data_IF_698335696834
#
_entry.id   IF_698335696834
#
_cell.length_a   1.000
_cell.length_b   1.000
_cell.length_c   1.000
_cell.angle_alpha   90.00
_cell.angle_beta   90.00
_cell.angle_gamma   90.00
#
_symmetry.space_group_name_H-M   'P 1'
#
loop_
_entity.id
_entity.type
_entity.pdbx_description
1 polymer ?
#
# COMPACT_ATOMS: atom_id res chain seq x y z
N UNK A 1 -43.58 37.86 -12.22
CA UNK A 1 -43.69 36.86 -12.93
C UNK A 1 -42.95 36.08 -12.88
N UNK A 2 -43.30 34.72 -12.48
CA UNK A 2 -42.07 33.12 -12.29
C UNK A 2 -41.30 32.59 -12.83
N UNK A 3 -39.99 32.26 -12.94
CA UNK A 3 -39.69 31.15 -13.54
C UNK A 3 -38.11 30.80 -12.54
N UNK A 4 -38.14 30.28 -11.73
CA UNK A 4 -37.53 28.27 -11.44
C UNK A 4 -37.32 28.31 -12.53
N UNK A 5 -35.82 27.99 -12.27
CA UNK A 5 -34.77 26.97 -13.16
C UNK A 5 -34.07 26.48 -11.54
N UNK A 6 -34.16 25.52 -10.74
CA UNK A 6 -33.99 24.47 -10.29
C UNK A 6 -32.99 24.02 -11.93
N UNK A 7 -32.01 24.23 -11.54
CA UNK A 7 -30.81 22.92 -11.97
C UNK A 7 -30.06 22.23 -10.77
N UNK A 8 -30.47 21.68 -10.19
CA UNK A 8 -30.39 20.30 -10.11
C UNK A 8 -28.83 19.47 -10.13
N UNK A 9 -28.03 19.81 -9.29
CA UNK A 9 -27.52 18.68 -8.90
C UNK A 9 -26.85 17.39 -9.95
N UNK A 10 -26.45 17.88 -10.95
CA UNK A 10 -25.76 16.62 -11.76
C UNK A 10 -24.79 15.62 -10.84
N UNK A 11 -25.61 14.76 -9.36
CA UNK A 11 -24.52 13.91 -9.58
C UNK A 11 -23.84 12.96 -10.39
N UNK A 12 -22.65 13.25 -10.05
CA UNK A 12 -21.71 12.32 -11.18
C UNK A 12 -22.40 11.25 -10.74
N UNK A 13 -22.76 10.50 -12.43
CA UNK A 13 -23.43 9.16 -12.37
C UNK A 13 -22.26 8.48 -12.17
N UNK A 14 -22.87 7.19 -11.38
CA UNK A 14 -21.63 6.20 -10.86
C UNK A 14 -21.12 5.65 -12.50
N UNK A 15 -19.88 6.00 -12.60
CA UNK A 15 -18.89 5.29 -14.02
C UNK A 15 -19.38 3.59 -13.95
N UNK A 16 -20.12 3.22 -14.73
CA UNK A 16 -20.18 2.17 -14.82
C UNK A 16 -18.47 1.69 -14.77
N UNK A 17 -18.84 0.41 -13.34
CA UNK A 17 -17.38 0.10 -13.10
C UNK A 17 -16.75 -0.60 -14.95
N UNK A 18 -15.99 0.23 -14.81
CA UNK A 18 -15.27 -0.56 -16.54
C UNK A 18 -14.50 -1.84 -15.77
N UNK A 19 -14.72 -2.69 -16.77
CA UNK A 19 -14.21 -4.16 -16.59
C UNK A 19 -12.79 -4.16 -16.18
N UNK A 20 -12.48 -4.28 -14.41
CA UNK A 20 -11.15 -4.26 -14.39
C UNK A 20 -10.38 -5.40 -15.06
N UNK A 21 -9.33 -4.51 -15.70
CA UNK A 21 -8.32 -4.97 -16.58
C UNK A 21 -8.22 -6.60 -16.02
N UNK A 22 -8.27 -7.56 -17.18
CA UNK A 22 -7.75 -9.23 -16.39
C UNK A 22 -6.64 -8.83 -15.73
N UNK A 23 -5.14 -7.73 -15.90
CA UNK A 23 -3.92 -8.00 -15.70
C UNK A 23 -4.04 -7.34 -14.46
N UNK A 24 -4.81 -6.10 -14.15
CA UNK A 24 -5.23 -5.90 -12.78
C UNK A 24 -5.89 -7.04 -11.76
N UNK A 25 -6.95 -7.75 -12.20
CA UNK A 25 -7.05 -8.84 -10.98
C UNK A 25 -6.09 -9.87 -10.91
N UNK A 26 -5.08 -10.60 -12.14
CA UNK A 26 -3.95 -11.01 -11.67
C UNK A 26 -2.96 -9.93 -10.50
N UNK A 27 -2.74 -9.24 -11.00
CA UNK A 27 -1.78 -8.64 -9.64
C UNK A 27 -2.67 -8.64 -8.07
N UNK A 28 -3.77 -8.31 -8.27
CA UNK A 28 -4.60 -8.15 -6.95
C UNK A 28 -4.72 -9.58 -6.27
N UNK A 29 -4.65 -11.04 -7.18
CA UNK A 29 -4.63 -12.15 -6.50
C UNK A 29 -3.63 -12.18 -5.95
N UNK A 30 -2.39 -12.26 -7.03
CA UNK A 30 -1.21 -12.17 -6.33
C UNK A 30 -1.30 -11.49 -4.77
N UNK A 31 -1.26 -9.74 -4.94
CA UNK A 31 -1.02 -9.81 -3.73
C UNK A 31 -1.90 -10.48 -2.39
N UNK A 32 -2.87 -10.92 -3.10
CA UNK A 32 -4.00 -10.99 -1.48
C UNK A 32 -3.41 -11.92 -1.05
N UNK A 33 -2.53 -12.99 -2.00
CA UNK A 33 -1.76 -14.31 -1.16
C UNK A 33 -0.23 -14.23 -0.56
N UNK A 34 -0.30 -12.58 -0.04
CA UNK A 34 0.93 -12.28 0.59
C UNK A 34 0.47 -11.89 2.04
N UNK A 35 1.05 -12.35 3.18
CA UNK A 35 0.83 -11.75 4.49
C UNK A 35 -0.19 -10.43 4.39
N UNK A 36 -1.10 -9.90 5.82
CA UNK A 36 -1.74 -9.09 5.95
C UNK A 36 -0.86 -7.59 6.20
N UNK A 37 -0.09 -7.91 6.73
CA UNK A 37 1.04 -6.95 7.35
C UNK A 37 1.36 -6.55 5.65
N UNK A 38 2.51 -7.53 4.94
CA UNK A 38 2.53 -6.96 3.91
C UNK A 38 2.01 -6.15 3.44
N UNK A 39 0.87 -6.78 2.59
CA UNK A 39 -0.57 -6.02 2.01
C UNK A 39 -0.36 -4.39 2.94
N UNK A 40 -0.67 -4.50 3.64
CA UNK A 40 -0.71 -3.18 4.63
C UNK A 40 0.21 -2.02 4.31
N UNK A 41 1.56 -2.56 4.35
CA UNK A 41 2.81 -2.15 4.12
C UNK A 41 2.55 -1.16 2.65
N UNK A 42 2.43 -2.45 1.65
CA UNK A 42 2.02 -1.79 0.43
C UNK A 42 0.86 -0.94 0.01
N UNK A 43 0.12 -0.89 1.01
CA UNK A 43 -1.06 -0.16 0.48
C UNK A 43 -0.93 1.13 1.03
N UNK A 44 -0.08 1.77 2.45
CA UNK A 44 0.77 2.83 3.14
C UNK A 44 1.12 3.31 1.88
N UNK A 45 2.16 2.29 1.74
CA UNK A 45 3.01 3.31 0.59
C UNK A 45 2.33 3.07 -0.65
N UNK A 46 1.84 2.71 -1.15
CA UNK A 46 1.17 2.65 -2.73
C UNK A 46 -0.29 3.96 -2.74
N UNK A 47 -1.41 3.91 -1.62
CA UNK A 47 -2.09 4.84 -1.87
C UNK A 47 -1.92 6.32 -0.67
N UNK A 48 -1.19 5.78 0.62
CA UNK A 48 -1.13 6.98 0.98
C UNK A 48 0.10 7.93 0.97
N UNK A 49 1.17 7.19 0.08
CA UNK A 49 2.33 7.75 -0.29
C UNK A 49 3.45 7.90 0.84
N UNK A 50 3.21 7.20 2.04
CA UNK A 50 3.70 7.02 3.09
C UNK A 50 5.06 6.76 2.84
N UNK A 51 6.61 7.64 3.31
CA UNK A 51 7.96 7.20 3.20
C UNK A 51 7.91 6.17 4.23
N UNK A 52 8.51 5.30 3.41
CA UNK A 52 8.64 3.98 4.83
C UNK A 52 9.32 4.34 5.84
N UNK A 53 10.48 5.24 6.31
CA UNK A 53 10.26 5.37 7.51
C UNK A 53 9.19 5.88 8.51
N UNK A 54 8.15 6.52 7.84
CA UNK A 54 6.98 6.81 8.59
C UNK A 54 5.90 5.80 8.47
N UNK A 55 6.22 4.42 7.70
CA UNK A 55 5.32 2.96 7.85
C UNK A 55 6.17 2.48 8.81
N UNK A 56 7.56 2.24 8.74
CA UNK A 56 8.44 1.87 10.39
C UNK A 56 7.55 2.42 11.33
N UNK A 57 8.00 3.96 11.49
CA UNK A 57 7.40 3.84 12.62
C UNK A 57 6.24 3.68 13.22
N UNK A 58 4.81 3.94 12.16
CA UNK A 58 3.46 3.56 12.17
C UNK A 58 3.51 2.26 12.57
N UNK A 59 4.18 1.36 12.05
CA UNK A 59 3.80 -0.56 12.07
C UNK A 59 4.99 -0.73 13.32
N UNK A 60 5.55 -0.14 13.90
CA UNK A 60 6.43 -0.38 15.19
C UNK A 60 7.28 -1.37 14.30
N UNK A 61 7.88 -0.91 13.33
CA UNK A 61 9.02 -2.05 12.84
C UNK A 61 10.43 -1.19 12.00
N UNK A 62 11.30 -1.77 12.62
CA UNK A 62 12.36 -1.36 11.38
C UNK A 62 12.41 -1.18 10.01
N UNK A 63 13.14 -0.16 9.31
CA UNK A 63 12.80 0.05 8.02
C UNK A 63 13.32 -0.65 6.90
N UNK A 64 14.32 -1.83 7.63
CA UNK A 64 14.66 -2.92 6.31
C UNK A 64 13.91 -3.77 6.51
N UNK A 65 13.05 -4.23 7.45
CA UNK A 65 11.92 -4.82 7.59
C UNK A 65 11.00 -4.33 6.36
N UNK A 66 10.38 -2.89 6.67
CA UNK A 66 9.77 -2.80 5.37
C UNK A 66 9.92 -2.33 3.62
N UNK A 67 11.69 -2.81 3.90
CA UNK A 67 11.93 -2.53 2.31
C UNK A 67 11.91 -4.49 2.21
N UNK A 68 12.22 -5.24 3.00
CA UNK A 68 12.03 -6.53 2.84
C UNK A 68 10.68 -7.01 2.64
N UNK A 69 9.82 -6.70 2.96
CA UNK A 69 8.40 -6.40 2.36
C UNK A 69 8.20 -6.22 1.14
N UNK A 70 8.46 -4.90 0.84
CA UNK A 70 8.08 -4.04 -0.21
C UNK A 70 9.38 -5.02 -2.05
N UNK A 71 10.19 -5.47 -1.22
CA UNK A 71 10.82 -6.10 -2.19
C UNK A 71 9.80 -7.81 -2.36
N UNK A 72 9.24 -8.35 -1.30
CA UNK A 72 8.43 -9.30 -1.59
C UNK A 72 6.85 -9.30 -2.11
N UNK A 73 7.03 -7.95 -2.65
CA UNK A 73 5.64 -7.51 -2.79
C UNK A 73 5.61 -7.62 -4.41
N UNK A 74 6.87 -6.91 -4.91
CA UNK A 74 7.28 -6.76 -6.21
C UNK A 74 7.93 -7.74 -6.94
N UNK A 75 8.42 -8.95 -5.93
CA UNK A 75 8.87 -9.98 -6.58
C UNK A 75 7.55 -10.87 -7.00
N UNK A 76 6.90 -10.97 -6.30
CA UNK A 76 5.35 -11.91 -6.22
C UNK A 76 4.52 -11.72 -7.16
N UNK A 77 4.95 -10.03 -7.86
CA UNK A 77 3.80 -9.43 -8.81
C UNK A 77 5.05 -9.11 -10.56
N UNK A 78 6.16 -9.73 -10.20
CA UNK A 78 7.04 -10.01 -11.47
C UNK A 78 6.60 -11.22 -11.85
N UNK A 79 6.55 -11.19 -13.62
CA UNK A 79 6.38 -12.26 -13.99
C UNK A 79 8.47 -13.00 -14.72
N UNK A 80 8.74 -12.45 -14.36
CA UNK A 80 10.38 -13.11 -14.70
C UNK A 80 11.21 -12.62 -13.48
N UNK A 81 11.25 -13.47 -12.58
CA UNK A 81 12.15 -13.05 -11.27
C UNK A 81 13.11 -14.04 -11.10
N UNK A 82 13.10 -15.29 -11.90
CA UNK A 82 14.46 -15.90 -12.46
C UNK A 82 15.70 -15.54 -12.72
N UNK A 83 15.84 -14.03 -13.73
CA UNK A 83 16.61 -13.24 -13.20
C UNK A 83 17.63 -12.48 -12.30
N UNK A 84 18.51 -13.26 -11.99
CA UNK A 84 19.33 -11.96 -10.99
C UNK A 84 19.15 -10.43 -11.03
N UNK A 85 18.86 -10.35 -11.94
CA UNK A 85 19.50 -8.76 -12.71
C UNK A 85 18.10 -8.23 -12.12
N UNK A 86 16.78 -9.16 -12.36
CA UNK A 86 15.38 -7.88 -12.03
C UNK A 86 15.43 -8.07 -10.27
N UNK A 87 15.86 -9.20 -9.62
CA UNK A 87 15.83 -9.12 -7.91
C UNK A 87 16.90 -7.73 -7.93
N UNK A 88 18.12 -7.92 -8.32
CA UNK A 88 19.20 -6.18 -7.70
C UNK A 88 17.91 -5.15 -8.46
N UNK A 89 17.13 -4.91 -9.71
CA UNK A 89 16.48 -3.46 -9.77
C UNK A 89 15.67 -3.54 -9.35
N UNK A 90 15.21 -4.50 -8.58
CA UNK A 90 13.85 -4.34 -7.31
C UNK A 90 14.39 -3.81 -5.97
N UNK A 91 15.71 -4.49 -5.35
CA UNK A 91 16.03 -3.99 -4.47
C UNK A 91 16.45 -2.43 -4.88
N UNK A 92 17.10 -2.28 -5.66
CA UNK A 92 17.70 -0.86 -5.62
C UNK A 92 16.02 0.24 -5.86
N UNK A 93 15.07 -0.26 -6.75
CA UNK A 93 14.13 0.53 -6.80
C UNK A 93 13.40 0.89 -5.37
N UNK A 94 13.08 -0.44 -4.32
CA UNK A 94 12.75 -0.08 -2.80
C UNK A 94 13.75 0.63 -2.41
N UNK A 95 15.21 0.25 -1.93
CA UNK A 95 15.86 1.11 -1.25
C UNK A 95 15.96 2.69 -1.74
N UNK A 96 15.96 2.79 -2.70
CA UNK A 96 15.96 4.49 -3.21
C UNK A 96 14.46 5.30 -3.06
N UNK A 97 13.25 4.29 -2.60
CA UNK A 97 12.56 5.05 -2.45
C UNK A 97 12.41 5.69 -0.27
N UNK A 98 13.51 4.75 0.53
CA UNK A 98 13.95 5.22 1.44
C UNK A 98 14.42 6.16 1.36
N UNK A 99 14.31 7.70 2.70
CA UNK A 99 14.93 9.31 2.53
C UNK A 99 16.54 8.80 2.85
N UNK A 100 16.40 7.86 3.70
CA UNK A 100 17.80 7.18 4.26
C UNK A 100 18.93 7.03 3.22
N UNK A 101 18.62 7.06 1.91
CA UNK A 101 19.11 6.30 1.10
C UNK A 101 20.82 7.20 0.65
N UNK A 102 21.93 7.04 1.38
CA UNK A 102 23.07 7.90 1.68
C UNK A 102 23.81 8.31 0.32
N UNK A 103 23.92 9.11 0.30
CA UNK A 103 25.29 10.02 -0.86
C UNK A 103 25.79 8.43 -2.01
N UNK A 104 26.47 8.18 -0.89
CA UNK A 104 27.65 7.03 -1.24
C UNK A 104 26.57 5.52 -1.92
N UNK A 105 25.46 5.54 -1.79
CA UNK A 105 24.80 4.09 -2.11
C UNK A 105 24.23 4.93 -3.35
N UNK A 106 23.64 6.15 -3.76
CA UNK A 106 23.74 6.54 -4.86
C UNK A 106 24.36 6.65 -5.82
N UNK A 107 25.68 7.06 -5.43
CA UNK A 107 26.91 6.55 -6.39
C UNK A 107 26.83 5.13 -6.94
N UNK A 108 26.85 3.75 -5.74
CA UNK A 108 26.59 2.88 -6.35
C UNK A 108 25.65 2.27 -7.20
N UNK A 109 24.20 2.49 -6.84
CA UNK A 109 23.36 2.41 -7.77
C UNK A 109 23.37 2.83 -9.56
N UNK A 110 24.13 4.47 -9.07
CA UNK A 110 24.86 4.76 -10.62
C UNK A 110 25.89 3.69 -11.01
N UNK A 111 27.20 3.25 -10.46
CA UNK A 111 27.48 2.20 -10.87
C UNK A 111 27.22 1.25 -10.94
N UNK A 112 25.91 0.36 -11.00
CA UNK A 112 25.47 -0.40 -10.80
C UNK A 112 24.64 -0.50 -12.42
N UNK A 113 23.95 1.04 -12.63
CA UNK A 113 22.83 1.12 -13.99
C UNK A 113 23.94 1.40 -15.35
N UNK A 114 25.16 1.65 -14.91
CA UNK A 114 26.70 2.23 -16.07
C UNK A 114 26.98 0.83 -16.75
N UNK A 115 27.07 -0.50 -15.53
CA UNK A 115 27.82 -1.45 -16.11
C UNK A 115 27.09 -2.21 -17.16
N UNK A 116 25.61 -2.23 -17.16
CA UNK A 116 25.10 -2.85 -18.41
C UNK A 116 23.76 -2.38 -18.94
N UNK A 117 23.63 -2.01 -19.91
CA UNK A 117 22.17 -2.07 -20.60
C UNK A 117 21.13 -2.49 -20.27
N UNK A 118 21.00 -3.84 -19.46
CA UNK A 118 20.41 -5.17 -18.94
C UNK A 118 20.10 -4.48 -18.05
N UNK A 119 20.83 -3.87 -17.12
CA UNK A 119 20.56 -3.09 -15.85
C UNK A 119 19.21 -2.20 -15.72
N UNK A 120 19.44 -0.81 -16.81
CA UNK A 120 18.52 0.00 -16.92
C UNK A 120 17.20 -0.45 -17.52
N UNK A 121 17.41 -1.68 -18.40
CA UNK A 121 16.03 -2.05 -18.86
C UNK A 121 14.96 -2.70 -17.86
N UNK A 122 15.83 -3.35 -16.63
CA UNK A 122 15.49 -4.60 -15.44
C UNK A 122 14.74 -3.04 -14.51
N UNK A 123 15.40 -2.15 -14.41
CA UNK A 123 14.80 -1.03 -13.20
C UNK A 123 13.95 -0.30 -13.86
N UNK A 124 13.99 -0.04 -15.04
CA UNK A 124 12.66 0.67 -16.25
C UNK A 124 11.62 -0.73 -16.30
N UNK A 125 11.77 -1.80 -15.82
CA UNK A 125 10.33 -3.05 -15.99
C UNK A 125 9.94 -2.76 -14.64
N UNK A 126 11.19 -2.71 -13.68
CA UNK A 126 10.34 -2.37 -12.27
C UNK A 126 9.29 -1.28 -11.84
N UNK A 127 10.01 -0.40 -12.38
CA UNK A 127 9.29 0.90 -12.30
C UNK A 127 7.99 0.92 -13.14
N UNK A 128 7.99 0.56 -13.93
CA UNK A 128 6.35 -0.29 -15.23
C UNK A 128 5.66 -0.94 -14.02
N UNK A 129 6.23 -2.03 -13.36
CA UNK A 129 5.46 -3.15 -12.27
C UNK A 129 4.65 -2.09 -11.42
N UNK A 130 5.65 -1.18 -10.78
CA UNK A 130 4.82 -0.38 -9.80
C UNK A 130 3.65 0.80 -10.49
N UNK A 131 3.71 1.19 -11.14
CA UNK A 131 2.91 1.76 -12.33
C UNK A 131 1.16 0.97 -12.14
N UNK A 132 2.00 -0.01 -12.68
CA UNK A 132 0.94 -0.92 -12.80
C UNK A 132 -0.19 -1.59 -11.64
N UNK A 133 0.63 -1.53 -10.79
CA UNK A 133 0.36 -2.06 -9.34
C UNK A 133 -0.46 -0.94 -8.75
N UNK A 134 -0.88 0.54 -9.37
CA UNK A 134 -1.87 1.57 -8.59
C UNK A 134 -3.27 0.99 -8.68
N UNK A 135 -3.66 0.60 -9.90
CA UNK A 135 -5.18 -0.30 -10.01
C UNK A 135 -5.22 -1.47 -8.95
N UNK A 136 -4.62 -2.28 -8.53
CA UNK A 136 -4.87 -3.61 -8.07
C UNK A 136 -4.77 -2.64 -6.43
N UNK A 137 -3.86 -1.75 -5.92
CA UNK A 137 -4.13 -1.09 -4.74
C UNK A 137 -5.22 -0.35 -4.21
N UNK A 138 -5.77 0.17 -5.41
CA UNK A 138 -7.20 0.83 -5.14
C UNK A 138 -8.18 0.32 -4.80
N UNK A 139 -8.12 -1.19 -5.79
CA UNK A 139 -9.40 -2.59 -4.87
C UNK A 139 -8.75 -2.48 -3.81
N UNK A 140 -7.95 -3.40 -3.18
CA UNK A 140 -7.54 -3.76 -2.19
C UNK A 140 -7.45 -2.82 -1.22
N UNK A 141 -7.49 -1.70 -1.40
CA UNK A 141 -7.05 -0.67 -0.39
C UNK A 141 -9.04 -0.09 -0.41
N UNK A 142 -9.85 -0.07 -1.19
CA UNK A 142 -11.46 0.27 -1.16
C UNK A 142 -12.10 0.29 0.11
N UNK A 143 -12.04 -0.44 1.36
CA UNK A 143 -12.49 -0.50 2.16
C UNK A 143 -11.81 0.12 3.46
N UNK A 144 -10.61 0.43 3.32
CA UNK A 144 -10.15 1.41 4.03
C UNK A 144 -9.14 0.86 5.49
N UNK A 145 -9.10 -0.70 5.26
CA UNK A 145 -8.79 -1.21 6.44
C UNK A 145 -6.90 -0.78 6.53
N UNK A 146 -6.37 -0.73 5.71
CA UNK A 146 -4.83 -0.65 6.39
C UNK A 146 -4.88 0.96 6.71
N UNK A 147 -5.49 1.69 7.00
CA UNK A 147 -5.89 3.21 7.56
C UNK A 147 -6.20 2.61 9.21
N UNK A 148 -6.73 1.74 9.35
CA UNK A 148 -7.58 1.38 10.81
C UNK A 148 -6.45 1.47 11.76
N UNK A 149 -6.08 2.44 13.01
CA UNK A 149 -5.54 2.24 13.94
C UNK A 149 -5.95 1.59 14.78
N UNK A 150 -5.13 0.64 15.25
CA UNK A 150 -5.22 -0.63 16.71
C UNK A 150 -6.24 0.00 17.87
N UNK A 151 -6.19 1.38 17.86
CA UNK A 151 -6.46 2.12 19.04
C UNK A 151 -7.82 2.54 19.44
N UNK A 152 -8.56 2.76 17.72
CA UNK A 152 -9.80 3.03 18.21
C UNK A 152 -10.51 1.71 18.80
N UNK A 153 -10.19 0.31 18.46
CA UNK A 153 -10.92 -0.48 18.62
C UNK A 153 -10.79 -0.99 19.86
N UNK A 154 -9.65 -0.60 20.73
CA UNK A 154 -9.22 -0.54 22.19
C UNK A 154 -10.34 0.55 22.74
N UNK A 155 -10.60 1.53 22.24
CA UNK A 155 -10.78 2.95 22.97
C UNK A 155 -12.52 2.54 22.84
N UNK A 156 -13.50 1.83 22.13
CA UNK A 156 -14.52 1.37 21.89
C UNK A 156 -14.77 0.30 22.52
N UNK A 157 -13.89 -0.86 22.54
CA UNK A 157 -14.10 -1.94 23.70
C UNK A 157 -13.66 -1.71 25.18
N UNK A 158 -12.96 -0.56 25.66
CA UNK A 158 -13.04 0.17 27.12
C UNK A 158 -14.64 0.77 27.17
N UNK A 159 -15.18 1.20 26.00
CA UNK A 159 -16.02 2.15 26.52
C UNK A 159 -17.68 0.90 26.77
N UNK A 160 -17.29 0.18 25.90
CA UNK A 160 -18.37 -1.04 25.95
C UNK A 160 -18.32 -2.01 27.24
N UNK A 161 -16.81 -2.27 27.59
CA UNK A 161 -16.43 -2.57 29.32
C UNK A 161 -17.27 -1.82 30.27
N UNK A 162 -16.98 -0.49 29.84
CA UNK A 162 -17.40 0.41 31.07
C UNK A 162 -19.08 0.56 30.94
N UNK A 163 -19.44 0.65 29.74
CA UNK A 163 -21.23 0.59 29.82
C UNK A 163 -21.66 -0.82 30.52
N UNK A 164 -21.55 -1.92 29.93
CA UNK A 164 -21.59 -3.01 30.74
C UNK A 164 -21.01 -2.95 32.19
N UNK A 165 -20.43 -2.79 32.77
CA UNK A 165 -20.08 -2.45 34.28
C UNK A 165 -20.87 -1.52 34.91
N UNK A 166 -21.63 -0.49 34.26
CA UNK A 166 -22.94 0.24 34.88
C UNK A 166 -24.24 -0.07 34.48
N UNK A 167 -24.62 -1.14 33.68
CA UNK A 167 -26.08 -1.91 33.33
C UNK A 167 -25.76 -3.26 34.45
N UNK A 168 -24.58 -3.74 34.79
CA UNK A 168 -24.75 -4.51 35.87
C UNK A 168 -24.30 -3.84 37.49
N UNK A 169 -24.18 -2.91 37.44
CA UNK A 169 -23.94 -1.83 39.18
C UNK A 169 -25.32 -1.49 39.20
N UNK A 170 -26.03 -0.80 37.94
CA UNK A 170 -27.44 -0.40 37.88
C UNK A 170 -28.91 -1.46 38.63
N UNK A 171 -28.43 -3.15 38.00
CA UNK A 171 -28.76 -4.04 38.29
C UNK A 171 -28.72 -4.13 39.55
N UNK A 172 -27.83 -4.31 40.42
CA UNK A 172 -27.38 -4.58 41.54
C UNK A 172 -27.47 -3.48 43.08
N UNK A 173 -28.99 -2.28 42.30
CA UNK A 173 -29.06 -1.82 43.28
C UNK A 173 -30.44 -1.12 43.19
N UNK A 174 -31.25 -1.99 42.58
CA UNK A 174 -32.58 -2.41 42.88
C UNK A 174 -33.10 -3.90 43.44
#
# INVERSE_FOLDING_TARGET
MTNQLTSLFTLPNRLPELPVSQQTDAYRRRIQKLPRKTQQIFLLSRLDQLPYADIAHLLEQDVESVERCMIRVLEQCSDDTAAPINLQAVRWYVHLQSPQATASQRIEFRHWLDADALHLSAFQATERLWRRLQAPAAILGASGWHRRKRRVYIGWLLLTAFLCSLLVAAEAFT
#
